data_IF_779140795936
#
_entry.id   IF_779140795936
#
_cell.length_a   1.000
_cell.length_b   1.000
_cell.length_c   1.000
_cell.angle_alpha   90.00
_cell.angle_beta   90.00
_cell.angle_gamma   90.00
#
_symmetry.space_group_name_H-M   'P 1'
#
loop_
_entity.id
_entity.type
_entity.pdbx_description
1 polymer ?
#
# COMPACT_ATOMS: atom_id res chain seq x y z
N UNK A 1 17.85 12.20 14.51
CA UNK A 1 18.64 11.20 13.23
C UNK A 1 19.65 10.56 14.02
N UNK A 2 20.10 9.76 13.92
CA UNK A 2 21.09 8.91 14.54
C UNK A 2 22.53 8.62 13.45
N UNK A 3 22.97 9.24 13.35
CA UNK A 3 25.10 9.28 12.06
C UNK A 3 25.88 8.33 13.00
N UNK A 4 26.54 7.92 11.54
CA UNK A 4 27.89 7.53 11.88
C UNK A 4 28.36 6.56 10.88
N UNK A 5 29.51 6.18 10.91
CA UNK A 5 30.63 5.66 9.50
C UNK A 5 29.63 4.07 9.77
N UNK A 6 29.69 3.61 8.48
CA UNK A 6 29.39 1.73 8.11
C UNK A 6 30.11 1.22 9.48
N UNK A 7 29.29 0.24 10.19
CA UNK A 7 29.85 -0.62 10.78
C UNK A 7 30.28 -0.07 12.55
N UNK A 8 29.75 1.50 12.67
CA UNK A 8 29.42 2.01 14.05
C UNK A 8 28.80 1.81 15.39
N UNK A 9 27.74 0.60 14.58
CA UNK A 9 27.06 -0.06 15.54
C UNK A 9 25.26 0.46 15.16
N UNK A 10 24.96 1.60 14.50
CA UNK A 10 23.81 2.41 14.71
C UNK A 10 22.63 0.97 14.50
N UNK A 11 22.71 0.23 13.66
CA UNK A 11 21.71 -1.22 13.77
C UNK A 11 21.81 -1.62 14.66
N UNK A 12 22.56 -2.24 15.50
CA UNK A 12 22.73 -2.36 16.70
C UNK A 12 22.13 -1.81 17.94
N UNK A 13 22.26 -0.91 17.91
CA UNK A 13 21.73 0.14 18.76
C UNK A 13 20.19 0.86 18.70
N UNK A 14 19.82 0.09 17.88
CA UNK A 14 18.50 0.63 16.83
C UNK A 14 18.26 -0.67 17.51
N UNK A 15 18.25 -2.03 16.36
CA UNK A 15 17.60 -3.53 16.96
C UNK A 15 17.58 -3.91 18.03
N UNK A 16 18.89 -4.04 19.02
CA UNK A 16 18.99 -4.87 19.76
C UNK A 16 18.72 -3.80 21.14
N UNK A 17 18.85 -2.67 21.28
CA UNK A 17 18.61 -1.96 22.24
C UNK A 17 17.30 -1.30 22.50
N UNK A 18 17.26 -0.22 21.55
CA UNK A 18 16.15 0.47 21.15
C UNK A 18 14.54 -0.03 21.14
N UNK A 19 14.60 -1.00 20.30
CA UNK A 19 13.07 -1.47 20.08
C UNK A 19 12.72 -2.48 21.31
N UNK A 20 13.94 -2.84 22.16
CA UNK A 20 13.82 -3.86 23.22
C UNK A 20 13.10 -2.44 24.39
N UNK A 21 13.70 -1.55 25.05
CA UNK A 21 13.09 -0.48 25.48
C UNK A 21 11.98 0.23 25.01
N UNK A 22 11.54 0.41 24.20
CA UNK A 22 11.00 0.92 22.74
C UNK A 22 9.97 -0.11 22.35
N UNK A 23 9.27 -1.29 22.83
CA UNK A 23 8.75 -1.99 21.84
C UNK A 23 7.42 -1.74 21.00
N UNK A 24 6.41 -0.22 21.07
CA UNK A 24 5.58 0.23 20.30
C UNK A 24 5.98 1.28 19.13
N UNK A 25 7.47 1.30 18.89
CA UNK A 25 8.04 2.04 17.93
C UNK A 25 7.87 0.84 17.18
N UNK A 26 7.88 1.52 15.79
CA UNK A 26 7.63 1.31 14.39
C UNK A 26 8.73 1.78 13.56
N UNK A 27 8.90 0.27 13.07
CA UNK A 27 10.09 0.82 12.26
C UNK A 27 9.81 0.48 10.83
N UNK A 28 10.24 1.25 9.94
CA UNK A 28 10.06 1.32 8.77
C UNK A 28 11.30 1.52 7.66
N UNK A 29 11.54 -0.14 7.92
CA UNK A 29 13.05 -0.61 7.73
C UNK A 29 13.06 -0.32 5.72
N UNK A 30 13.78 -1.05 5.09
CA UNK A 30 14.64 -1.19 3.51
C UNK A 30 13.82 -2.75 3.39
N UNK A 31 13.39 -3.51 4.39
CA UNK A 31 12.45 -4.85 3.43
C UNK A 31 12.05 -4.98 2.94
N UNK A 32 11.83 -5.16 1.44
CA UNK A 32 10.58 -5.10 0.36
C UNK A 32 9.50 -5.29 1.22
N UNK A 33 8.75 -4.14 0.45
CA UNK A 33 7.06 -4.47 0.58
C UNK A 33 6.91 -5.86 -0.21
N UNK A 34 6.08 -7.21 0.64
CA UNK A 34 6.13 -7.99 -0.31
C UNK A 34 5.55 -8.23 -1.26
N UNK A 35 6.22 -8.39 -2.05
CA UNK A 35 6.01 -8.06 -3.38
C UNK A 35 5.49 -9.43 -4.07
N UNK A 36 4.49 -10.23 -3.59
CA UNK A 36 3.58 -10.97 -4.20
C UNK A 36 2.89 -10.34 -5.56
N UNK A 37 3.19 -10.74 -6.86
CA UNK A 37 2.38 -10.75 -8.18
C UNK A 37 0.95 -9.74 -7.96
N UNK A 38 0.51 -10.40 -6.93
CA UNK A 38 -0.99 -10.14 -6.34
C UNK A 38 -1.37 -8.84 -5.58
N UNK A 39 -0.37 -8.67 -5.32
CA UNK A 39 -0.21 -7.65 -3.83
C UNK A 39 -0.25 -6.34 -4.94
N UNK A 40 -1.10 -5.24 -4.32
CA UNK A 40 -1.29 -4.03 -4.56
C UNK A 40 -1.56 -2.56 -3.31
N UNK A 41 -1.70 -1.88 -3.58
CA UNK A 41 -1.90 -0.90 -2.35
C UNK A 41 -3.15 -0.95 -1.58
N UNK A 42 -4.19 -1.32 -2.59
CA UNK A 42 -5.33 -1.71 -1.59
C UNK A 42 -5.14 -2.84 -0.80
N UNK A 43 -4.63 -3.87 -1.67
CA UNK A 43 -4.99 -5.40 -0.78
C UNK A 43 -3.37 -5.03 1.08
N UNK A 44 -2.82 -3.84 0.25
CA UNK A 44 -1.72 -4.12 1.31
C UNK A 44 -1.99 -3.35 2.66
N UNK A 45 -2.84 -1.57 2.37
CA UNK A 45 -2.82 -1.12 3.45
C UNK A 45 -4.58 -1.38 4.16
N UNK A 46 -4.97 -2.96 3.58
CA UNK A 46 -6.31 -3.56 3.56
C UNK A 46 -7.42 -2.76 3.57
N UNK A 47 -7.77 -2.27 2.78
CA UNK A 47 -8.65 -1.55 2.27
C UNK A 47 -9.61 -2.76 1.40
N UNK A 48 -8.73 -3.26 0.85
CA UNK A 48 -10.01 -4.50 -0.10
C UNK A 48 -10.71 -5.01 0.65
N UNK A 49 -10.86 -5.39 1.88
CA UNK A 49 -11.91 -6.58 2.25
C UNK A 49 -13.08 -5.18 2.50
N UNK A 50 -13.12 -4.21 2.38
CA UNK A 50 -14.18 -3.24 2.57
C UNK A 50 -14.50 -2.75 1.42
N UNK A 51 -13.87 -2.62 0.36
CA UNK A 51 -14.32 -2.48 -0.78
C UNK A 51 -15.12 -3.39 -1.62
N UNK A 52 -15.13 -4.96 -0.93
CA UNK A 52 -15.21 -6.14 -1.87
C UNK A 52 -16.91 -6.35 -0.78
N UNK A 53 -16.49 -6.24 0.73
CA UNK A 53 -18.26 -5.83 1.41
C UNK A 53 -19.01 -4.64 1.11
N UNK A 54 -18.64 -3.99 0.42
CA UNK A 54 -19.58 -2.55 0.10
C UNK A 54 -19.80 -3.14 -1.21
N UNK A 55 -19.48 -4.22 -2.39
CA UNK A 55 -19.83 -4.31 -3.31
C UNK A 55 -20.95 -5.50 -3.13
N UNK A 56 -20.74 -6.10 -2.40
CA UNK A 56 -21.82 -7.38 -1.70
C UNK A 56 -22.91 -7.09 -1.30
N UNK A 57 -22.48 -5.53 -0.47
CA UNK A 57 -23.96 -5.50 -0.41
C UNK A 57 -24.49 -4.57 -1.23
N UNK A 58 -24.23 -3.51 -1.93
CA UNK A 58 -25.02 -3.39 -2.79
C UNK A 58 -25.68 -3.89 -4.00
N UNK A 59 -24.96 -5.02 -4.45
CA UNK A 59 -25.40 -6.09 -5.15
C UNK A 59 -26.08 -6.79 -4.56
N UNK A 60 -26.08 -7.69 -3.35
CA UNK A 60 -27.18 -8.72 -2.62
C UNK A 60 -26.31 -9.81 -3.39
N UNK A 61 -24.52 -10.17 -3.22
CA UNK A 61 -24.34 -10.88 -3.81
C UNK A 61 -22.70 -11.37 -2.79
N UNK A 62 -22.36 -12.41 -3.15
CA UNK A 62 -21.77 -13.02 -2.16
C UNK A 62 -19.88 -12.02 -2.27
N UNK A 63 -19.23 -11.94 -1.34
CA UNK A 63 -18.33 -10.79 -1.10
C UNK A 63 -16.85 -11.43 -1.73
N UNK A 64 -17.06 -12.96 -1.72
CA UNK A 64 -15.86 -13.81 -2.50
C UNK A 64 -15.60 -13.35 -3.62
N UNK A 65 -16.67 -13.12 -4.57
CA UNK A 65 -17.10 -12.81 -6.15
C UNK A 65 -16.20 -11.35 -6.45
N UNK A 66 -16.04 -10.02 -5.27
CA UNK A 66 -15.23 -9.53 -5.62
C UNK A 66 -13.76 -9.51 -4.71
N UNK A 67 -13.48 -10.67 -5.08
CA UNK A 67 -12.01 -11.15 -4.92
C UNK A 67 -10.81 -12.15 -5.85
N UNK A 68 -9.99 -11.40 -6.55
CA UNK A 68 -9.60 -11.61 -7.66
C UNK A 68 -8.65 -13.18 -6.56
N UNK A 69 -8.54 -13.36 -5.59
CA UNK A 69 -7.83 -14.53 -4.96
C UNK A 69 -9.02 -15.22 -4.52
N UNK A 70 -10.53 -15.67 -4.81
CA UNK A 70 -11.59 -16.33 -5.00
C UNK A 70 -12.75 -16.30 -6.21
N UNK A 71 -13.91 -16.47 -5.66
CA UNK A 71 -14.28 -17.02 -6.65
C UNK A 71 -14.88 -16.47 -7.99
N UNK A 72 -14.76 -14.82 -7.73
CA UNK A 72 -14.39 -14.19 -8.92
C UNK A 72 -13.19 -14.01 -9.57
N UNK A 73 -12.11 -14.49 -9.45
CA UNK A 73 -11.24 -14.43 -10.33
C UNK A 73 -11.16 -14.93 -11.41
N UNK A 74 -10.91 -14.54 -12.63
CA UNK A 74 -10.76 -14.88 -14.20
C UNK A 74 -10.06 -16.62 -13.93
N UNK A 75 -10.49 -17.35 -14.38
CA UNK A 75 -9.97 -18.89 -14.51
C UNK A 75 -9.06 -19.20 -15.15
N UNK A 76 -8.64 -18.40 -15.85
CA UNK A 76 -7.39 -18.37 -17.03
C UNK A 76 -6.40 -18.03 -16.48
N UNK A 77 -6.32 -16.54 -16.20
CA UNK A 77 -4.90 -15.79 -15.07
C UNK A 77 -4.95 -16.67 -13.64
N UNK A 78 -6.15 -17.20 -13.43
CA UNK A 78 -6.56 -17.40 -11.89
C UNK A 78 -6.09 -15.80 -11.06
N UNK A 79 -6.49 -15.01 -11.32
CA UNK A 79 -6.65 -13.28 -11.20
C UNK A 79 -5.65 -12.54 -11.03
N UNK A 80 -4.42 -13.17 -11.17
CA UNK A 80 -3.26 -12.43 -11.70
C UNK A 80 -3.23 -11.51 -12.67
N UNK A 81 -4.43 -11.68 -13.51
CA UNK A 81 -4.30 -10.62 -15.09
C UNK A 81 -3.31 -10.32 -16.07
N UNK A 82 -2.28 -11.34 -15.74
CA UNK A 82 -1.00 -11.55 -16.79
C UNK A 82 -0.90 -13.13 -16.93
N UNK A 83 -0.46 -13.76 -17.85
CA UNK A 83 0.01 -14.81 -17.83
C UNK A 83 1.69 -14.84 -17.87
N UNK A 84 2.28 -15.77 -17.47
CA UNK A 84 3.98 -15.81 -16.97
C UNK A 84 4.53 -16.73 -18.16
N UNK A 85 4.58 -16.55 -18.89
CA UNK A 85 5.79 -17.47 -19.71
C UNK A 85 7.25 -17.35 -18.92
N UNK A 86 7.88 -18.43 -18.72
CA UNK A 86 9.32 -18.75 -18.14
C UNK A 86 9.85 -19.63 -19.40
N UNK A 87 11.16 -18.23 -19.15
CA UNK A 87 12.04 -17.92 -20.47
C UNK A 87 14.00 -18.57 -19.72
N UNK A 88 13.60 -19.29 -18.81
CA UNK A 88 14.95 -20.31 -18.33
C UNK A 88 15.38 -19.37 -17.45
N UNK A 89 16.26 -18.89 -17.57
CA UNK A 89 17.31 -18.11 -17.27
C UNK A 89 17.61 -16.65 -17.75
N UNK A 90 16.45 -16.10 -18.76
CA UNK A 90 15.83 -15.03 -18.47
C UNK A 90 15.04 -13.88 -17.47
N UNK A 91 14.72 -12.87 -17.29
CA UNK A 91 13.50 -12.51 -16.10
C UNK A 91 11.93 -13.19 -17.39
N UNK A 92 11.24 -13.45 -16.26
CA UNK A 92 9.91 -14.32 -16.74
C UNK A 92 9.12 -13.00 -17.67
N UNK A 93 8.94 -13.67 -19.25
CA UNK A 93 7.62 -12.52 -19.81
C UNK A 93 6.96 -12.46 -19.49
N UNK A 94 5.71 -11.42 -18.57
CA UNK A 94 4.68 -11.54 -18.54
C UNK A 94 3.76 -10.70 -19.77
N UNK A 95 2.84 -11.62 -19.87
CA UNK A 95 1.94 -10.87 -21.26
C UNK A 95 0.17 -11.02 -20.65
N UNK A 96 -0.65 -9.66 -20.68
CA UNK A 96 -1.91 -9.19 -20.51
C UNK A 96 -2.28 -10.55 -20.54
N UNK A 97 -3.61 -10.67 -19.70
CA UNK A 97 -4.57 -11.88 -19.76
C UNK A 97 -5.30 -12.04 -21.21
N UNK A 98 -4.97 -12.78 -21.97
CA UNK A 98 -6.56 -12.57 -23.75
C UNK A 98 -8.03 -12.86 -23.28
N UNK A 99 -8.05 -13.57 -22.13
CA UNK A 99 -9.09 -13.85 -21.63
C UNK A 99 -10.12 -12.65 -20.94
N UNK A 100 -9.14 -11.85 -19.91
CA UNK A 100 -10.01 -11.09 -18.99
C UNK A 100 -9.14 -9.82 -19.49
N UNK A 101 -8.47 -9.96 -20.51
CA UNK A 101 -7.73 -8.09 -20.68
C UNK A 101 -6.33 -7.96 -20.00
N UNK A 102 -6.40 -8.11 -18.57
CA UNK A 102 -5.79 -8.04 -17.28
C UNK A 102 -6.57 -7.54 -16.58
N UNK A 103 -7.98 -7.69 -16.57
CA UNK A 103 -9.25 -6.89 -15.84
C UNK A 103 -9.19 -8.17 -14.23
N UNK A 104 -8.47 -8.89 -14.35
CA UNK A 104 -8.67 -10.11 -13.16
C UNK A 104 -9.87 -10.75 -12.78
N UNK A 105 -10.81 -10.66 -12.76
CA UNK A 105 -12.43 -10.70 -12.88
C UNK A 105 -12.89 -11.70 -14.02
N UNK A 106 -14.10 -12.25 -13.71
CA UNK A 106 -14.84 -13.03 -15.00
C UNK A 106 -15.90 -11.97 -15.38
N UNK A 107 -16.01 -12.20 -16.36
CA UNK A 107 -17.06 -10.78 -16.94
C UNK A 107 -18.39 -10.77 -16.04
N UNK A 108 -18.98 -11.78 -15.67
CA UNK A 108 -20.18 -11.56 -14.45
C UNK A 108 -20.03 -10.94 -13.66
N UNK A 109 -18.80 -10.88 -12.75
CA UNK A 109 -18.46 -9.92 -11.85
C UNK A 109 -18.00 -8.87 -11.89
N UNK A 110 -17.87 -8.35 -13.29
CA UNK A 110 -17.91 -6.83 -13.77
C UNK A 110 -19.41 -6.36 -13.89
N UNK A 111 -20.51 -6.80 -14.26
CA UNK A 111 -21.54 -6.46 -14.56
C UNK A 111 -22.20 -6.21 -13.15
N UNK A 112 -21.70 -6.53 -11.76
CA UNK A 112 -22.07 -5.98 -10.88
C UNK A 112 -21.01 -3.92 -10.66
N UNK A 113 -21.97 -3.29 -10.49
CA UNK A 113 -21.43 -1.88 -10.04
C UNK A 113 -21.85 -1.89 -8.43
N UNK A 114 -20.89 -0.57 -8.12
CA UNK A 114 -21.32 0.20 -7.27
C UNK A 114 -20.88 1.61 -7.37
N UNK A 115 -21.81 2.44 -7.00
CA UNK A 115 -21.85 4.07 -7.63
C UNK A 115 -21.64 4.19 -9.41
N UNK A 116 -21.87 3.03 -9.94
CA UNK A 116 -21.88 2.84 -11.53
C UNK A 116 -20.40 2.22 -12.21
N UNK A 117 -19.92 1.98 -11.17
CA UNK A 117 -18.71 1.52 -11.26
C UNK A 117 -18.32 0.07 -11.31
N UNK A 118 -17.77 -0.78 -11.87
CA UNK A 118 -16.99 -1.90 -11.64
C UNK A 118 -15.93 -2.41 -10.59
N UNK A 119 -15.87 -3.19 -10.04
CA UNK A 119 -14.65 -3.52 -9.13
C UNK A 119 -13.66 -2.99 -10.06
N UNK A 120 -13.20 -4.00 -11.11
CA UNK A 120 -12.15 -3.12 -11.81
C UNK A 120 -11.87 -1.44 -12.27
N UNK A 121 -12.84 -1.02 -12.98
CA UNK A 121 -13.25 0.61 -12.80
C UNK A 121 -12.68 1.24 -11.51
N UNK A 122 -13.06 0.64 -10.43
CA UNK A 122 -12.71 0.99 -9.11
C UNK A 122 -11.20 0.69 -8.48
N UNK A 123 -10.91 -0.21 -8.78
CA UNK A 123 -9.41 -0.44 -8.93
C UNK A 123 -8.27 0.15 -9.72
N UNK A 124 -9.04 0.87 -10.49
CA UNK A 124 -8.12 2.29 -11.57
C UNK A 124 -8.20 3.37 -11.17
N UNK A 125 -9.03 3.77 -10.17
CA UNK A 125 -9.07 5.02 -9.86
C UNK A 125 -7.57 5.01 -8.68
N UNK A 126 -7.51 6.45 -9.05
CA UNK A 126 -6.42 6.98 -8.33
C UNK A 126 -6.59 7.37 -6.85
N UNK A 127 -5.51 7.51 -5.89
CA UNK A 127 -6.15 7.13 -4.48
C UNK A 127 -6.74 8.47 -4.44
N UNK A 128 -6.50 10.11 -4.90
CA UNK A 128 -6.99 11.24 -5.14
C UNK A 128 -8.43 10.77 -5.64
N UNK A 129 -8.77 9.98 -6.38
CA UNK A 129 -10.27 9.99 -6.73
C UNK A 129 -11.11 9.08 -5.93
N UNK A 130 -10.61 7.90 -5.43
CA UNK A 130 -11.05 6.75 -4.49
C UNK A 130 -11.24 7.78 -3.70
N UNK A 131 -10.66 8.83 -2.94
CA UNK A 131 -10.95 9.23 -1.73
C UNK A 131 -11.87 10.00 -2.06
N UNK A 132 -12.44 11.00 -3.25
CA UNK A 132 -13.94 11.68 -3.76
C UNK A 132 -15.05 10.41 -3.97
N UNK A 133 -14.67 9.22 -4.79
CA UNK A 133 -15.97 8.07 -4.72
C UNK A 133 -16.29 7.05 -3.51
N UNK A 134 -15.53 7.26 -2.56
CA UNK A 134 -15.97 6.21 -1.43
C UNK A 134 -16.79 7.18 -0.49
N UNK A 135 -17.68 7.12 0.08
CA UNK A 135 -18.11 7.84 1.47
C UNK A 135 -17.90 6.62 2.24
N UNK A 136 -16.77 6.33 2.91
CA UNK A 136 -16.41 4.93 3.64
C UNK A 136 -15.28 5.74 4.56
N UNK A 137 -15.54 6.17 5.73
CA UNK A 137 -14.66 6.31 6.99
C UNK A 137 -13.64 5.69 6.81
N UNK A 138 -13.77 4.13 6.77
CA UNK A 138 -12.48 3.13 7.25
C UNK A 138 -11.44 3.53 5.65
N UNK A 139 -11.92 3.46 4.93
CA UNK A 139 -11.20 3.54 3.48
C UNK A 139 -10.78 5.34 3.55
N UNK A 140 -11.63 6.23 3.96
CA UNK A 140 -10.78 7.38 3.81
C UNK A 140 -10.23 8.15 4.54
N UNK A 141 -10.08 7.48 5.62
CA UNK A 141 -8.79 7.66 6.49
C UNK A 141 -7.50 6.84 5.98
N UNK A 142 -7.27 5.34 5.60
CA UNK A 142 -6.25 4.73 5.03
C UNK A 142 -5.89 5.70 3.59
N UNK A 143 -6.89 6.39 2.95
CA UNK A 143 -6.86 6.85 1.71
C UNK A 143 -5.91 8.62 1.69
N UNK A 144 -6.29 8.97 3.08
CA UNK A 144 -6.05 10.30 3.34
C UNK A 144 -4.25 9.72 3.94
N UNK A 145 -4.20 9.22 4.36
CA UNK A 145 -2.94 8.42 4.87
C UNK A 145 -1.82 8.26 3.90
N UNK A 146 -1.87 7.72 2.92
CA UNK A 146 -1.68 7.09 1.20
C UNK A 146 -1.36 8.85 0.29
N UNK A 147 -2.14 9.91 0.72
CA UNK A 147 -2.35 11.34 -0.19
C UNK A 147 -1.66 12.02 0.82
N UNK A 148 -1.23 11.97 2.17
CA UNK A 148 -0.48 12.55 2.93
C UNK A 148 1.11 11.90 2.55
N UNK A 149 1.78 11.17 1.87
CA UNK A 149 2.71 10.72 2.38
C UNK A 149 3.10 10.70 0.70
N UNK A 150 2.07 11.60 -0.38
CA UNK A 150 2.58 12.03 -1.24
C UNK A 150 2.17 10.64 -2.21
N UNK A 151 1.52 9.69 -2.19
CA UNK A 151 0.91 8.73 -3.22
C UNK A 151 -0.49 8.71 -3.95
N UNK A 152 -0.87 10.41 -4.16
CA UNK A 152 -1.87 10.93 -4.52
C UNK A 152 -2.45 10.25 -6.05
N UNK A 153 -1.52 10.40 -6.67
CA UNK A 153 -1.56 9.59 -8.17
C UNK A 153 -1.44 8.23 -8.63
N UNK A 154 -0.91 7.43 -7.44
CA UNK A 154 -0.75 5.98 -7.66
C UNK A 154 -2.22 4.82 -7.92
N UNK A 155 -2.91 3.74 -8.36
CA UNK A 155 -4.01 3.51 -8.55
C UNK A 155 -4.03 2.68 -7.60
N UNK A 156 -5.67 1.85 -6.53
CA UNK A 156 -5.75 1.23 -6.20
C UNK A 156 -5.36 -0.54 -6.13
N UNK A 157 -5.05 -0.69 -7.36
CA UNK A 157 -5.11 -2.06 -8.03
C UNK A 157 -3.37 -2.29 -8.54
N UNK A 158 -2.91 -1.26 -8.91
CA UNK A 158 -1.52 -1.12 -9.26
C UNK A 158 -0.84 -2.17 -8.40
N UNK A 159 0.11 -3.57 -9.48
CA UNK A 159 0.97 -4.05 -8.87
C UNK A 159 1.94 -3.31 -8.29
N UNK A 160 2.20 -4.05 -6.77
CA UNK A 160 4.07 -3.54 -5.81
C UNK A 160 4.45 -3.71 -6.32
N UNK A 161 4.61 -4.89 -7.67
CA UNK A 161 6.18 -4.96 -8.84
C UNK A 161 6.51 -4.26 -9.11
N UNK A 162 5.28 -3.35 -10.08
CA UNK A 162 6.33 -2.33 -10.76
C UNK A 162 6.42 -0.65 -9.74
N UNK A 163 6.24 -0.70 -8.56
CA UNK A 163 6.61 0.43 -8.22
C UNK A 163 7.93 0.45 -7.34
N UNK A 164 8.35 1.97 -7.40
CA UNK A 164 9.84 1.76 -7.23
C UNK A 164 9.91 2.02 -5.64
N UNK A 165 10.89 1.57 -5.10
CA UNK A 165 11.56 1.38 -3.67
C UNK A 165 10.90 2.36 -3.12
N UNK A 166 11.08 3.95 -3.08
CA UNK A 166 10.20 5.11 -2.71
C UNK A 166 8.99 4.94 -2.49
N UNK A 167 8.29 4.45 -3.73
CA UNK A 167 6.97 4.56 -3.35
C UNK A 167 6.03 3.13 -2.47
N UNK A 168 6.77 2.00 -2.49
CA UNK A 168 6.82 0.87 -1.45
C UNK A 168 7.40 1.23 -0.19
N UNK A 169 8.48 2.02 0.09
CA UNK A 169 8.60 2.69 1.75
C UNK A 169 7.48 3.73 1.89
N UNK A 170 6.84 4.63 1.40
CA UNK A 170 5.62 5.74 1.58
C UNK A 170 4.73 5.24 1.54
N UNK A 171 4.14 3.56 1.08
CA UNK A 171 3.44 3.05 1.39
C UNK A 171 3.25 2.15 2.56
N UNK A 172 4.42 1.90 3.11
CA UNK A 172 4.85 0.99 4.43
C UNK A 172 4.67 2.07 5.70
N UNK A 173 4.62 3.50 5.33
CA UNK A 173 4.88 4.63 6.16
C UNK A 173 3.54 4.80 6.33
N UNK A 174 2.77 4.94 5.11
CA UNK A 174 1.51 5.19 5.41
C UNK A 174 0.49 4.10 6.12
N UNK A 175 0.65 2.56 5.63
CA UNK A 175 -0.15 2.08 6.80
C UNK A 175 0.29 1.93 8.58
N UNK A 176 1.13 2.68 8.47
CA UNK A 176 1.58 2.80 10.39
C UNK A 176 1.40 4.07 10.84
N UNK A 177 0.87 5.14 9.60
CA UNK A 177 1.02 6.27 10.14
C UNK A 177 -0.31 6.91 11.35
N UNK A 178 -1.44 5.99 11.20
CA UNK A 178 -2.58 6.04 12.11
C UNK A 178 -1.99 4.94 13.09
N UNK A 179 -1.69 3.91 13.12
CA UNK A 179 -0.90 3.23 14.76
C UNK A 179 -1.00 3.90 15.74
N UNK A 180 -1.10 4.20 17.15
CA UNK A 180 -1.15 4.42 18.35
C UNK A 180 0.42 4.03 18.70
N UNK A 181 1.52 4.65 18.41
CA UNK A 181 3.13 4.46 18.37
C UNK A 181 3.21 5.88 18.44
N UNK A 182 3.84 6.06 19.50
CA UNK A 182 4.77 7.57 19.52
C UNK A 182 5.83 7.79 18.88
N UNK A 183 6.70 6.67 18.12
CA UNK A 183 8.12 6.49 17.70
C UNK A 183 7.73 6.11 16.13
N UNK A 184 8.51 7.03 15.51
CA UNK A 184 8.56 6.05 14.50
C UNK A 184 10.00 6.17 14.03
N UNK A 185 10.69 4.96 13.55
CA UNK A 185 11.89 4.91 13.45
C UNK A 185 12.09 4.65 11.70
N UNK A 186 12.66 5.01 10.52
CA UNK A 186 13.00 5.44 9.57
C UNK A 186 14.62 4.88 9.12
N UNK A 187 14.71 3.86 8.71
CA UNK A 187 15.94 3.65 8.29
C UNK A 187 16.42 4.00 7.34
N UNK A 188 17.22 5.15 6.79
CA UNK A 188 17.89 5.64 5.61
C UNK A 188 16.85 5.87 4.75
N UNK A 189 15.59 6.97 5.42
CA UNK A 189 14.19 7.51 4.80
C UNK A 189 14.97 8.22 3.08
N UNK A 190 15.99 8.46 3.04
CA UNK A 190 16.32 9.45 1.89
C UNK A 190 17.03 8.67 0.49
N UNK A 191 16.83 7.54 1.36
CA UNK A 191 17.33 6.42 0.03
C UNK A 191 16.28 6.15 -1.50
N UNK A 192 16.49 7.00 -2.62
CA UNK A 192 15.03 6.96 -3.62
C UNK A 192 14.26 7.74 -3.50
N UNK A 193 14.50 8.52 -2.67
CA UNK A 193 13.49 10.28 -3.03
C UNK A 193 13.83 11.47 -3.51
N UNK A 194 13.14 11.75 -4.48
CA UNK A 194 13.87 13.40 -4.98
C UNK A 194 13.69 14.34 -3.99
N UNK A 195 14.35 15.20 -3.83
CA UNK A 195 14.71 17.00 -3.02
C UNK A 195 13.33 17.27 -2.69
N UNK A 196 12.46 17.56 -4.20
CA UNK A 196 11.14 17.63 -3.30
C UNK A 196 10.05 17.14 -2.47
N UNK A 197 10.38 15.84 -2.18
CA UNK A 197 9.78 14.91 -1.36
C UNK A 197 9.64 14.83 0.29
N UNK A 198 11.68 14.68 -0.19
CA UNK A 198 12.18 14.95 1.60
C UNK A 198 11.77 16.63 2.17
N UNK A 199 11.66 17.39 1.61
CA UNK A 199 11.03 18.63 1.83
C UNK A 199 9.06 18.65 2.74
N UNK A 200 8.39 17.62 2.27
CA UNK A 200 7.23 17.44 2.39
C UNK A 200 7.33 16.56 3.37
N UNK A 201 8.13 15.32 3.58
CA UNK A 201 8.38 14.68 4.63
C UNK A 201 8.76 15.44 5.92
N UNK A 202 9.73 16.69 5.92
CA UNK A 202 9.93 17.20 6.57
C UNK A 202 8.84 18.19 7.22
N UNK A 203 8.28 18.87 6.38
CA UNK A 203 7.35 19.68 6.91
C UNK A 203 6.20 19.10 7.69
N UNK A 204 5.82 17.96 7.72
CA UNK A 204 5.04 17.26 8.26
C UNK A 204 5.35 16.20 9.86
N UNK A 205 6.54 15.85 9.81
CA UNK A 205 7.36 15.72 11.19
C UNK A 205 7.30 17.13 12.28
N UNK A 206 7.21 18.17 11.77
CA UNK A 206 7.32 19.49 12.37
C UNK A 206 5.67 19.72 12.80
N UNK A 207 4.67 19.28 12.16
CA UNK A 207 3.29 19.42 12.96
C UNK A 207 2.78 18.78 13.76
N UNK A 208 3.44 17.38 13.70
CA UNK A 208 2.74 16.57 14.71
C UNK A 208 3.65 17.41 16.59
N UNK A 209 2.83 17.89 17.20
CA UNK A 209 2.93 18.37 18.47
C UNK A 209 4.20 17.40 19.10
N UNK A 210 5.60 17.79 19.82
CA UNK A 210 6.03 16.81 20.21
C UNK A 210 4.93 16.47 21.68
N UNK A 211 4.81 15.20 21.82
CA UNK A 211 4.67 14.62 23.15
C UNK A 211 6.00 14.41 23.63
N UNK A 212 6.85 15.47 24.10
CA UNK A 212 7.67 15.15 25.16
C UNK A 212 7.53 16.24 26.48
N UNK A 213 6.58 15.73 27.36
CA UNK A 213 6.77 16.50 28.15
C UNK A 213 7.94 15.81 28.83
N UNK A 214 9.08 17.04 28.97
CA UNK A 214 10.42 17.31 29.51
C UNK A 214 10.87 18.49 29.96
N UNK A 215 9.85 19.43 30.68
CA UNK A 215 10.38 20.68 30.94
C UNK A 215 9.05 21.40 31.17
N UNK A 216 8.87 21.34 32.78
CA UNK A 216 9.53 22.14 34.00
C UNK A 216 9.00 21.90 34.99
N UNK A 217 9.32 22.51 36.58
CA UNK A 217 10.52 22.49 36.71
C UNK A 217 10.77 21.63 38.13
#
# INVERSE_FOLDING_TARGET
MVTGVSGSGKSSLIHQVFLKRYPDAIVVDQTPVGTSNRSNPATYVGIMDVIRKAFAKANNADAGLFSFNSKGACDNCKGAGFLTTDLGFLDDARTPCDVCGGKRFKDEVLAYKYNGKSITDVLELTMAEANKFFDLPEIAQKLQALNDVGLEYLTLGQPLSTLSGGECQRIKLASELHKKGSIYLLDEPTTGLHISDTARLHRRQERQPPACALCQP
#
